data_IF_458848465099
#
_entry.id   IF_458848465099
#
_cell.length_a   1.000
_cell.length_b   1.000
_cell.length_c   1.000
_cell.angle_alpha   90.00
_cell.angle_beta   90.00
_cell.angle_gamma   90.00
#
_symmetry.space_group_name_H-M   'P 1'
#
loop_
_entity.id
_entity.type
_entity.pdbx_description
1 polymer ?
#
# COMPACT_ATOMS: atom_id res chain seq x y z
N UNK A 1 -51.06 9.14 -12.04
CA UNK A 1 -49.92 9.70 -11.07
C UNK A 1 -49.18 8.55 -10.62
N UNK A 2 -49.34 7.47 -10.03
CA UNK A 2 -49.11 6.25 -9.54
C UNK A 2 -47.63 6.06 -9.89
N UNK A 3 -47.63 5.91 -12.21
CA UNK A 3 -46.83 5.21 -12.77
C UNK A 3 -45.55 5.93 -12.72
N UNK A 4 -45.63 7.73 -12.78
CA UNK A 4 -44.21 8.22 -12.42
C UNK A 4 -43.67 8.02 -11.41
N UNK A 5 -44.26 7.77 -10.07
CA UNK A 5 -44.02 7.21 -9.05
C UNK A 5 -43.06 6.55 -8.46
N UNK A 6 -43.67 5.04 -8.90
CA UNK A 6 -42.86 3.89 -9.19
C UNK A 6 -41.88 4.12 -10.00
N UNK A 7 -42.00 4.53 -10.93
CA UNK A 7 -40.89 4.60 -12.21
C UNK A 7 -39.32 5.15 -11.22
N UNK A 8 -39.73 6.27 -10.59
CA UNK A 8 -38.90 7.37 -10.11
C UNK A 8 -38.53 6.44 -8.67
N UNK A 9 -39.35 5.65 -8.38
CA UNK A 9 -38.21 5.20 -6.75
C UNK A 9 -37.77 3.92 -7.21
N UNK A 10 -38.29 3.00 -8.29
CA UNK A 10 -37.55 1.86 -9.23
C UNK A 10 -35.89 2.85 -9.99
N UNK A 11 -35.89 3.90 -10.46
CA UNK A 11 -34.79 4.57 -11.08
C UNK A 11 -33.54 4.91 -9.37
N UNK A 12 -34.16 5.74 -8.97
CA UNK A 12 -33.55 5.84 -7.61
C UNK A 12 -32.79 4.57 -6.89
N UNK A 13 -33.69 3.31 -7.23
CA UNK A 13 -33.01 2.04 -6.41
C UNK A 13 -31.83 1.42 -6.96
N UNK A 14 -32.34 1.89 -8.58
CA UNK A 14 -31.18 1.16 -9.25
C UNK A 14 -30.30 1.97 -8.98
N UNK A 15 -30.13 2.98 -9.34
CA UNK A 15 -29.42 4.32 -9.00
C UNK A 15 -28.39 3.78 -7.82
N UNK A 16 -29.04 3.75 -6.74
CA UNK A 16 -28.39 3.22 -5.65
C UNK A 16 -27.50 2.16 -5.50
N UNK A 17 -28.26 1.19 -5.82
CA UNK A 17 -28.02 -0.03 -5.94
C UNK A 17 -26.67 -0.53 -6.66
N UNK A 18 -26.22 0.46 -7.44
CA UNK A 18 -25.60 0.31 -8.46
C UNK A 18 -23.60 1.14 -7.93
N UNK A 19 -23.94 1.51 -6.72
CA UNK A 19 -22.52 1.80 -5.99
C UNK A 19 -21.82 1.34 -4.91
N UNK A 20 -22.62 -0.30 -4.65
CA UNK A 20 -21.92 -1.01 -3.67
C UNK A 20 -21.91 -2.51 -3.99
N UNK A 21 -20.59 -2.98 -4.65
CA UNK A 21 -20.56 -4.54 -4.83
C UNK A 21 -20.17 -5.38 -3.95
N UNK A 22 -21.46 -6.22 -3.73
CA UNK A 22 -20.55 -7.58 -2.32
C UNK A 22 -19.85 -8.15 -3.11
N UNK A 23 -18.18 -8.14 -2.67
CA UNK A 23 -17.62 -9.22 -3.43
C UNK A 23 -16.38 -9.76 -2.34
N UNK A 24 -15.58 -11.29 -2.70
CA UNK A 24 -14.63 -11.66 -2.29
C UNK A 24 -13.70 -10.87 -2.50
N UNK A 25 -12.54 -10.16 -1.40
CA UNK A 25 -11.38 -9.92 -2.34
C UNK A 25 -10.42 -10.69 -1.65
N UNK A 26 -9.20 -10.97 -2.60
CA UNK A 26 -8.46 -11.38 -2.33
C UNK A 26 -6.82 -10.37 -2.49
N UNK A 27 -6.44 -10.49 -0.91
CA UNK A 27 -5.31 -9.45 -0.61
C UNK A 27 -4.40 -10.03 0.18
N UNK A 28 -3.56 -9.30 0.36
CA UNK A 28 -2.03 -9.27 1.34
C UNK A 28 -2.45 -8.43 2.53
N UNK A 29 -3.14 -9.04 3.34
CA UNK A 29 -3.50 -8.65 4.94
C UNK A 29 -2.40 -8.25 5.83
N UNK A 30 -1.99 -7.03 6.41
CA UNK A 30 -1.07 -6.87 6.71
C UNK A 30 -1.15 -7.60 8.19
N UNK A 31 -0.02 -8.03 8.82
CA UNK A 31 0.36 -8.02 10.48
C UNK A 31 0.41 -7.43 11.05
N UNK A 32 -0.35 -6.76 11.87
CA UNK A 32 -0.11 -5.60 12.84
C UNK A 32 1.16 -5.62 14.65
N UNK A 33 1.49 -6.87 14.03
CA UNK A 33 2.83 -7.23 15.25
C UNK A 33 4.05 -6.36 14.60
N UNK A 34 4.30 -5.91 13.35
CA UNK A 34 5.02 -5.54 12.60
C UNK A 34 4.72 -3.78 11.68
N UNK A 35 3.81 -3.23 12.87
CA UNK A 35 3.84 -1.92 12.17
C UNK A 35 1.96 -1.82 12.68
N UNK A 36 1.52 -0.47 12.27
CA UNK A 36 0.00 -0.16 12.44
C UNK A 36 -0.67 -0.68 10.91
N UNK A 37 -1.70 -1.14 10.61
CA UNK A 37 -2.69 -1.32 9.78
C UNK A 37 -3.06 0.03 9.19
N UNK A 38 -2.84 0.34 8.12
CA UNK A 38 -3.47 1.87 7.60
C UNK A 38 -3.67 1.72 5.63
N UNK A 39 -4.74 2.45 5.55
CA UNK A 39 -4.91 2.90 4.18
C UNK A 39 -3.62 2.52 3.10
N UNK A 40 -3.50 1.87 2.07
CA UNK A 40 -2.54 2.23 0.64
C UNK A 40 -2.79 3.42 0.19
N UNK A 41 -3.86 3.17 0.08
CA UNK A 41 -4.57 4.15 -0.93
C UNK A 41 -6.10 3.19 -1.92
N UNK A 42 -6.03 2.14 -1.49
CA UNK A 42 -6.82 1.26 -2.27
C UNK A 42 -8.26 1.67 -1.50
N UNK A 43 -8.89 1.98 -2.81
CA UNK A 43 -10.12 2.81 -3.01
C UNK A 43 -11.52 1.89 -3.14
N UNK A 44 -12.65 2.32 -2.42
CA UNK A 44 -13.71 1.26 -2.82
C UNK A 44 -13.81 0.15 -1.97
N UNK A 45 -12.72 -0.28 -1.33
CA UNK A 45 -13.17 -1.42 -0.28
C UNK A 45 -13.16 -0.69 0.95
N UNK A 46 -14.28 -1.58 1.83
CA UNK A 46 -14.74 -0.98 3.09
C UNK A 46 -14.02 -1.68 4.61
N UNK A 47 -13.99 -3.12 3.95
CA UNK A 47 -13.53 -3.85 5.25
C UNK A 47 -12.05 -3.77 5.25
N UNK A 48 -11.44 -4.25 3.85
CA UNK A 48 -10.07 -4.62 3.83
C UNK A 48 -9.47 -3.02 3.15
N UNK A 49 -9.60 -1.93 3.57
CA UNK A 49 -9.32 -0.45 3.42
C UNK A 49 -7.69 -0.51 4.18
N UNK A 50 -8.16 -1.42 4.94
CA UNK A 50 -6.44 -1.11 5.75
C UNK A 50 -5.61 -2.43 5.20
N UNK A 51 -5.00 -1.96 4.27
CA UNK A 51 -4.35 -3.24 3.79
C UNK A 51 -2.10 -2.51 3.42
N UNK A 52 -1.93 -2.09 4.46
CA UNK A 52 -0.65 -1.28 4.62
C UNK A 52 -0.67 -1.22 5.77
N UNK A 53 0.88 -1.74 6.00
CA UNK A 53 1.66 -1.01 7.01
C UNK A 53 2.47 -0.26 7.71
N UNK A 54 2.14 0.39 8.54
CA UNK A 54 2.88 1.87 9.05
C UNK A 54 3.35 2.03 9.82
N UNK A 55 5.22 2.08 10.04
CA UNK A 55 5.87 2.37 11.29
C UNK A 55 6.33 4.25 11.05
N UNK A 56 5.85 4.56 12.36
CA UNK A 56 6.27 6.11 12.18
C UNK A 56 7.42 6.34 13.54
N UNK A 57 8.24 7.16 12.77
CA UNK A 57 9.59 7.68 13.68
C UNK A 57 9.57 8.65 14.01
N UNK A 58 10.15 9.33 15.03
CA UNK A 58 10.10 11.04 14.91
C UNK A 58 10.03 11.75 14.16
N UNK A 59 11.27 11.35 12.86
CA UNK A 59 10.73 12.51 11.85
C UNK A 59 10.26 11.99 10.52
N UNK A 60 9.60 10.80 10.58
CA UNK A 60 9.87 10.14 9.36
C UNK A 60 8.50 9.13 9.17
N UNK A 61 7.44 9.17 8.53
CA UNK A 61 6.80 7.61 8.43
C UNK A 61 7.02 6.48 7.38
N UNK A 62 6.93 5.74 7.43
CA UNK A 62 7.41 4.37 6.24
C UNK A 62 6.13 3.79 6.22
N UNK A 63 5.24 3.73 5.17
CA UNK A 63 4.11 3.22 4.81
C UNK A 63 5.26 2.15 3.65
N UNK A 64 4.25 0.80 3.74
CA UNK A 64 4.46 -0.05 2.84
C UNK A 64 3.39 -0.80 2.87
N UNK A 65 2.94 -1.15 1.14
CA UNK A 65 2.11 -2.45 0.92
C UNK A 65 2.09 -2.89 0.08
N UNK A 66 1.52 -4.25 -0.19
CA UNK A 66 2.03 -5.24 -1.27
C UNK A 66 0.26 -5.77 -1.64
N UNK A 67 0.65 -6.05 -3.12
CA UNK A 67 0.09 -5.86 -4.16
C UNK A 67 -0.30 -6.36 -5.29
N UNK A 68 -1.09 -7.73 -5.37
CA UNK A 68 -1.09 -8.63 -6.68
C UNK A 68 -0.77 -7.66 -7.82
N UNK A 69 -0.07 -8.02 -8.91
CA UNK A 69 0.30 -7.67 -10.03
C UNK A 69 -0.10 -8.66 -10.83
N UNK A 70 -1.50 -8.68 -11.05
CA UNK A 70 -2.09 -9.20 -12.14
C UNK A 70 -1.68 -10.77 -11.90
N UNK A 71 -1.46 -11.31 -12.83
CA UNK A 71 -0.57 -12.69 -13.01
C UNK A 71 0.54 -12.57 -13.06
N UNK A 72 1.48 -11.06 -12.87
CA UNK A 72 2.77 -11.04 -13.20
C UNK A 72 3.61 -11.46 -12.01
N UNK A 73 3.06 -11.31 -10.81
CA UNK A 73 3.67 -11.61 -9.13
C UNK A 73 2.79 -10.02 -8.09
N UNK A 74 3.84 -9.88 -7.45
CA UNK A 74 3.45 -9.36 -6.37
C UNK A 74 4.43 -7.96 -6.26
N UNK A 75 3.75 -6.48 -6.25
CA UNK A 75 4.04 -5.65 -6.35
C UNK A 75 4.29 -4.76 -4.87
N UNK A 76 5.53 -4.56 -4.36
CA UNK A 76 5.52 -3.88 -3.05
C UNK A 76 5.75 -2.82 -3.25
N UNK A 77 5.28 -1.62 -2.54
CA UNK A 77 5.34 -0.32 -2.96
C UNK A 77 6.15 0.16 -0.92
N UNK A 78 7.18 0.84 -1.34
CA UNK A 78 7.39 1.27 0.20
C UNK A 78 7.73 2.97 0.29
N UNK A 79 7.08 3.41 0.70
CA UNK A 79 6.80 5.32 0.79
C UNK A 79 7.66 5.54 2.16
N UNK A 80 8.25 6.59 1.82
CA UNK A 80 8.85 7.34 3.18
C UNK A 80 8.14 8.94 3.08
N UNK A 81 7.50 9.09 3.64
CA UNK A 81 7.14 10.21 4.36
C UNK A 81 7.47 11.34 5.47
N UNK A 82 8.35 12.35 5.32
CA UNK A 82 8.93 12.98 5.57
C UNK A 82 8.49 14.28 6.04
N UNK A 83 7.96 14.45 7.59
CA UNK A 83 7.18 16.54 7.62
C UNK A 83 8.42 17.26 8.47
N UNK A 84 9.13 17.45 7.53
CA UNK A 84 10.08 18.48 7.86
C UNK A 84 10.38 19.68 6.84
N UNK A 85 9.85 20.89 7.44
CA UNK A 85 10.09 22.34 6.55
C UNK A 85 10.90 22.30 6.06
N UNK A 86 12.63 22.02 6.73
CA UNK A 86 13.83 22.61 6.46
C UNK A 86 14.71 21.93 5.74
N UNK A 87 13.69 20.04 5.66
CA UNK A 87 15.14 19.26 4.92
C UNK A 87 15.20 19.81 3.28
N UNK A 88 15.57 19.82 2.33
CA UNK A 88 15.66 19.63 0.89
C UNK A 88 15.61 17.81 0.49
N UNK A 89 14.46 17.73 -0.41
CA UNK A 89 14.51 16.34 -1.09
C UNK A 89 16.04 15.60 -1.27
N UNK A 90 16.62 16.11 -1.68
CA UNK A 90 18.26 16.03 -1.84
C UNK A 90 18.77 15.50 -0.35
N UNK A 91 18.46 16.11 0.87
CA UNK A 91 19.08 15.40 1.55
C UNK A 91 18.13 13.88 2.39
N UNK A 92 17.39 13.79 1.66
CA UNK A 92 16.62 11.70 1.75
C UNK A 92 17.30 10.94 0.61
N UNK A 93 17.47 9.78 0.81
CA UNK A 93 18.30 9.05 0.45
C UNK A 93 17.08 7.93 0.76
N UNK A 94 17.04 6.84 -0.32
CA UNK A 94 16.95 5.58 -0.39
C UNK A 94 17.23 4.62 -1.11
N UNK A 95 18.23 3.58 -0.34
CA UNK A 95 18.54 2.61 -0.92
C UNK A 95 17.78 1.39 -1.36
N UNK A 96 18.05 0.72 -2.67
CA UNK A 96 17.30 -0.58 -2.74
C UNK A 96 18.05 -0.83 -2.51
N UNK A 97 19.44 -1.83 -2.36
CA UNK A 97 20.19 -2.54 -1.94
C UNK A 97 20.04 -3.26 -0.37
N UNK A 98 19.34 -2.15 -0.20
CA UNK A 98 19.13 -2.87 1.30
C UNK A 98 17.81 -3.29 1.71
N UNK A 99 16.65 -2.87 0.67
CA UNK A 99 15.31 -3.92 0.94
C UNK A 99 16.02 -5.13 0.51
N UNK A 100 15.18 -6.31 1.48
CA UNK A 100 15.70 -7.43 0.89
C UNK A 100 14.11 -8.00 1.28
N UNK A 101 13.83 -9.16 0.80
CA UNK A 101 12.79 -10.41 0.78
C UNK A 101 13.00 -10.84 1.43
N UNK A 102 12.73 -11.93 2.50
CA UNK A 102 12.94 -12.04 3.62
C UNK A 102 11.53 -13.67 3.00
N UNK A 103 10.40 -13.54 3.13
CA UNK A 103 9.65 -14.60 2.50
C UNK A 103 9.08 -13.88 1.27
N UNK A 104 8.80 -15.02 0.26
CA UNK A 104 9.20 -16.19 0.26
C UNK A 104 10.72 -16.61 0.12
N UNK A 105 11.40 -17.74 1.01
CA UNK A 105 12.77 -17.95 0.64
C UNK A 105 12.90 -17.96 -0.69
N UNK A 106 14.39 -18.08 -1.47
CA UNK A 106 14.52 -18.72 -2.56
C UNK A 106 13.63 -18.05 -3.78
N UNK A 107 13.38 -17.16 -3.90
CA UNK A 107 12.70 -16.53 -4.88
C UNK A 107 13.91 -15.38 -5.34
N UNK A 108 13.95 -14.99 -7.07
CA UNK A 108 14.50 -13.98 -7.36
C UNK A 108 14.55 -12.72 -6.59
N UNK A 109 15.48 -11.65 -6.46
CA UNK A 109 15.55 -10.63 -6.68
C UNK A 109 14.37 -9.75 -6.41
N UNK A 110 13.85 -8.65 -6.13
CA UNK A 110 12.98 -7.87 -6.08
C UNK A 110 13.56 -6.52 -7.36
N UNK A 111 12.41 -6.83 -8.47
CA UNK A 111 13.17 -6.23 -9.11
C UNK A 111 12.59 -4.43 -9.34
N UNK A 112 13.14 -3.49 -8.99
CA UNK A 112 13.05 -2.10 -9.16
C UNK A 112 11.90 -1.75 -10.00
N UNK A 113 10.54 -1.44 -9.67
CA UNK A 113 9.78 -0.94 -10.81
C UNK A 113 9.84 0.56 -11.32
N UNK A 114 9.42 0.83 -10.26
CA UNK A 114 9.22 2.65 -9.96
C UNK A 114 9.66 3.47 -9.22
N UNK A 115 10.09 4.67 -9.08
CA UNK A 115 10.71 5.76 -8.51
C UNK A 115 9.65 6.87 -8.26
N UNK A 116 9.55 7.45 -7.09
CA UNK A 116 8.15 8.72 -7.14
C UNK A 116 9.69 9.61 -6.01
N UNK A 117 9.27 10.30 -6.34
CA UNK A 117 9.88 12.09 -5.45
C UNK A 117 9.30 13.07 -5.48
N UNK A 118 8.49 13.16 -4.31
CA UNK A 118 7.87 14.51 -4.21
C UNK A 118 8.56 16.06 -3.01
N UNK A 119 8.41 16.77 -3.00
CA UNK A 119 8.07 17.77 -2.04
C UNK A 119 6.87 19.09 -2.26
N UNK A 120 6.33 19.10 -1.21
CA UNK A 120 5.08 20.08 -1.09
C UNK A 120 4.79 20.11 0.32
N UNK A 121 4.90 21.73 0.58
CA UNK A 121 4.81 22.10 2.01
C UNK A 121 5.15 22.39 2.76
N UNK A 122 6.51 21.65 2.77
CA UNK A 122 7.61 21.31 3.83
C UNK A 122 7.34 19.75 4.16
N UNK A 123 6.57 18.67 3.35
CA UNK A 123 6.42 17.19 3.68
C UNK A 123 7.34 16.98 2.03
N UNK A 124 8.54 15.89 2.35
CA UNK A 124 9.01 15.40 1.61
C UNK A 124 8.23 13.89 1.53
N UNK A 125 7.60 13.18 0.03
CA UNK A 125 7.36 11.73 -0.12
C UNK A 125 8.28 11.61 -1.18
N UNK A 126 8.50 9.93 -0.73
CA UNK A 126 9.92 9.03 -1.53
C UNK A 126 8.83 8.22 -1.53
N UNK A 127 8.76 7.46 -2.65
CA UNK A 127 7.80 5.54 -2.73
C UNK A 127 9.44 5.59 -3.61
N UNK A 128 9.32 3.57 -3.53
CA UNK A 128 9.99 2.94 -4.22
C UNK A 128 9.28 1.63 -4.49
N UNK A 129 9.01 1.46 -5.76
CA UNK A 129 8.04 0.18 -6.08
C UNK A 129 9.01 -1.07 -6.33
N UNK A 130 8.53 -2.07 -6.35
CA UNK A 130 9.31 -3.16 -6.23
C UNK A 130 8.18 -4.22 -6.80
N UNK A 131 8.84 -5.40 -7.96
CA UNK A 131 8.23 -6.38 -8.21
C UNK A 131 8.94 -7.57 -7.96
N UNK A 132 8.24 -8.89 -7.16
CA UNK A 132 8.30 -9.94 -7.13
C UNK A 132 7.99 -10.80 -7.85
N UNK A 133 8.76 -11.21 -9.06
CA UNK A 133 8.18 -11.46 -10.54
C UNK A 133 7.32 -13.23 -10.18
N UNK A 134 6.74 -13.65 -10.98
CA UNK A 134 6.20 -15.11 -11.01
C UNK A 134 5.36 -15.80 -9.74
N UNK A 135 4.59 -14.62 -8.91
CA UNK A 135 4.22 -15.24 -7.73
C UNK A 135 3.55 -14.59 -7.32
N UNK A 136 2.18 -14.56 -7.99
CA UNK A 136 0.97 -14.14 -7.92
C UNK A 136 0.22 -14.34 -6.67
N UNK A 137 -0.14 -15.61 -6.09
CA UNK A 137 -0.30 -15.94 -4.77
C UNK A 137 1.01 -16.72 -4.00
N UNK A 138 1.46 -15.79 -3.98
CA UNK A 138 2.54 -15.88 -2.48
C UNK A 138 2.07 -15.99 -1.28
N UNK A 139 1.83 -17.11 -0.56
CA UNK A 139 0.91 -16.98 0.98
C UNK A 139 1.60 -15.61 1.83
N UNK A 140 2.96 -15.66 1.74
CA UNK A 140 3.54 -15.14 2.95
C UNK A 140 4.47 -13.76 2.15
N UNK A 141 4.56 -12.15 2.20
CA UNK A 141 5.81 -11.41 1.70
C UNK A 141 6.51 -11.01 3.15
N UNK A 142 7.69 -11.07 3.44
CA UNK A 142 8.00 -10.54 4.27
C UNK A 142 9.04 -9.64 4.05
N UNK A 143 8.69 -8.40 4.17
CA UNK A 143 10.32 -7.60 3.58
C UNK A 143 11.26 -6.89 4.71
N UNK A 144 12.01 -6.83 4.22
CA UNK A 144 13.14 -6.32 5.90
C UNK A 144 13.86 -5.11 4.73
N UNK A 145 13.53 -3.66 5.18
CA UNK A 145 14.52 -2.72 5.35
C UNK A 145 15.91 -2.57 6.19
N UNK A 146 17.03 -3.40 5.98
CA UNK A 146 18.06 -2.84 6.45
C UNK A 146 18.59 -1.73 7.01
N UNK A 147 19.97 -1.29 7.96
CA UNK A 147 19.79 -0.33 8.92
C UNK A 147 20.45 0.94 7.30
N UNK A 148 19.63 2.05 7.49
CA UNK A 148 20.69 3.45 5.98
C UNK A 148 19.79 2.38 5.23
N UNK A 149 18.47 2.07 5.41
CA UNK A 149 18.20 2.04 3.78
C UNK A 149 16.94 3.03 3.30
N UNK A 150 16.50 3.92 4.63
CA UNK A 150 16.18 5.20 4.31
C UNK A 150 17.70 6.04 4.77
N UNK A 151 18.31 7.08 4.01
CA UNK A 151 18.57 7.83 5.01
C UNK A 151 18.49 9.43 5.24
N UNK A 152 18.28 10.22 6.23
CA UNK A 152 17.79 11.49 6.19
C UNK A 152 18.91 13.03 7.36
N UNK A 153 19.31 13.61 6.05
CA UNK A 153 20.86 14.17 6.09
C UNK A 153 21.60 13.45 7.14
N UNK A 154 21.87 12.59 6.06
CA UNK A 154 23.22 11.46 7.03
C UNK A 154 22.59 10.46 8.20
N UNK A 155 22.08 10.71 8.76
CA UNK A 155 21.17 9.86 9.73
C UNK A 155 20.65 8.66 8.95
N UNK A 156 21.18 7.04 9.43
CA UNK A 156 20.91 6.26 8.72
C UNK A 156 18.91 5.85 9.79
N UNK A 157 18.07 4.98 8.72
CA UNK A 157 17.43 4.44 9.03
C UNK A 157 17.62 3.33 10.18
N UNK A 158 16.52 2.88 11.63
CA UNK A 158 16.94 1.58 11.94
C UNK A 158 16.66 0.35 11.21
N UNK A 159 16.52 -0.33 11.90
CA UNK A 159 16.12 -2.20 10.93
C UNK A 159 15.01 -2.18 10.95
N UNK A 160 13.85 -2.38 10.14
CA UNK A 160 12.46 -2.43 9.70
C UNK A 160 11.89 -3.92 9.06
N UNK A 161 10.77 -4.37 9.56
CA UNK A 161 10.57 -5.26 8.81
C UNK A 161 8.84 -4.97 8.59
N UNK A 162 7.95 -5.62 7.84
CA UNK A 162 6.60 -5.56 7.31
C UNK A 162 6.82 -7.10 6.41
N UNK A 163 5.21 -7.35 7.27
CA UNK A 163 5.18 -8.92 7.13
C UNK A 163 3.05 -8.71 6.34
N UNK A 164 3.39 -9.83 5.60
CA UNK A 164 1.47 -9.77 4.89
C UNK A 164 1.21 -10.82 4.56
N UNK A 165 0.23 -11.27 4.84
CA UNK A 165 -0.44 -12.94 4.87
C UNK A 165 -1.34 -12.78 3.57
N UNK A 166 -1.62 -13.38 2.69
CA UNK A 166 -2.28 -13.52 1.13
C UNK A 166 -3.71 -14.24 2.42
N UNK A 167 -4.71 -13.75 2.22
CA UNK A 167 -5.86 -13.85 2.55
C UNK A 167 -7.40 -13.76 1.66
N UNK A 168 -8.49 -14.56 1.78
CA UNK A 168 -9.30 -13.95 0.54
C UNK A 168 -10.22 -14.11 1.60
N UNK A 169 -10.80 -12.95 1.77
CA UNK A 169 -12.66 -12.52 2.78
C UNK A 169 -13.47 -11.53 1.79
N UNK A 170 -14.83 -11.64 2.54
CA UNK A 170 -16.01 -10.35 1.96
C UNK A 170 -16.15 -9.62 2.49
N UNK A 171 -16.24 -8.94 1.39
CA UNK A 171 -15.83 -6.94 0.91
C UNK A 171 -16.76 -6.67 0.75
N UNK A 172 -17.18 -5.26 0.74
CA UNK A 172 -18.01 -4.40 -0.11
C UNK A 172 -17.20 -3.51 -0.54
N UNK A 173 -17.33 -3.37 -2.63
CA UNK A 173 -16.69 -2.85 -3.17
C UNK A 173 -17.67 -1.35 -3.13
N UNK A 174 -17.30 -0.14 -2.74
CA UNK A 174 -17.87 1.21 -3.20
C UNK A 174 -17.05 1.85 -4.77
N UNK A 175 -17.51 2.14 -5.68
CA UNK A 175 -17.61 2.56 -7.16
C UNK A 175 -17.95 4.11 -6.76
N UNK A 176 -16.78 4.72 -5.98
CA UNK A 176 -16.72 6.30 -5.68
C UNK A 176 -16.12 7.03 -6.67
N UNK A 177 -15.94 7.80 -7.86
CA UNK A 177 -15.07 8.67 -8.26
C UNK A 177 -14.10 9.63 -7.51
N UNK A 178 -14.74 9.96 -6.12
CA UNK A 178 -13.77 10.79 -5.62
C UNK A 178 -12.90 9.47 -4.46
N UNK A 179 -11.91 9.12 -4.69
CA UNK A 179 -10.61 8.50 -4.67
C UNK A 179 -9.66 9.35 -5.44
#
# INVERSE_FOLDING_TARGET
MKLKTILLASAVAIGLSGCVIPTDRTYYKPEDSFGEAVASQSCGYLRTNRDALQQSFDDYIIKVNASQDGRNGVTISVSALVDKPLLDINDIFFDTNKVRLIQPENREKLKTKNAFRHQSDGTIWLSRTFLLPDAPFEQVIELELAPGAITIKGSPSERMVFKFSLTTTFDVLYFSINC
#
